data_IF_451413505239
#
_entry.id   IF_451413505239
#
_cell.length_a   1.000
_cell.length_b   1.000
_cell.length_c   1.000
_cell.angle_alpha   90.00
_cell.angle_beta   90.00
_cell.angle_gamma   90.00
#
_symmetry.space_group_name_H-M   'P 1'
#
loop_
_entity.id
_entity.type
_entity.pdbx_description
1 polymer ?
#
# COMPACT_ATOMS: atom_id res chain seq x y z
N UNK A 1 6.72 -18.10 8.99
CA UNK A 1 6.32 -17.86 7.43
C UNK A 1 7.30 -18.14 6.44
N UNK A 2 6.79 -19.63 5.59
CA UNK A 2 8.03 -20.01 4.47
C UNK A 2 8.04 -18.76 3.64
N UNK A 3 9.08 -19.06 3.12
CA UNK A 3 9.76 -17.95 1.78
C UNK A 3 8.31 -17.43 1.12
N UNK A 4 7.65 -18.71 0.64
CA UNK A 4 6.88 -18.55 -0.52
C UNK A 4 5.51 -17.58 -0.23
N UNK A 5 4.56 -17.69 1.15
CA UNK A 5 3.85 -16.95 1.46
C UNK A 5 4.19 -15.36 1.36
N UNK A 6 5.05 -15.57 2.14
CA UNK A 6 5.96 -13.58 1.77
C UNK A 6 5.93 -13.50 0.72
N UNK A 7 6.57 -14.12 -0.47
CA UNK A 7 6.53 -13.73 -1.97
C UNK A 7 4.99 -13.79 -2.72
N UNK A 8 3.99 -14.50 -2.24
CA UNK A 8 3.09 -14.44 -2.60
C UNK A 8 2.13 -12.93 -2.11
N UNK A 9 2.31 -12.29 -0.70
CA UNK A 9 2.03 -11.20 -0.33
C UNK A 9 2.81 -9.84 -1.02
N UNK A 10 4.00 -10.20 -0.78
CA UNK A 10 4.57 -9.34 -1.84
C UNK A 10 4.19 -9.12 -3.45
N UNK A 11 4.37 -9.96 -3.78
CA UNK A 11 3.33 -10.23 -5.55
C UNK A 11 1.75 -9.26 -5.61
N UNK A 12 1.20 -9.74 -4.46
CA UNK A 12 -0.66 -9.36 -4.10
C UNK A 12 0.00 -7.75 -3.98
N UNK A 13 0.78 -7.30 -3.03
CA UNK A 13 0.74 -6.03 -2.89
C UNK A 13 1.35 -5.05 -3.92
N UNK A 14 2.44 -5.37 -5.31
CA UNK A 14 2.55 -5.22 -6.28
C UNK A 14 1.56 -5.07 -7.38
N UNK A 15 0.54 -5.80 -7.62
CA UNK A 15 -0.43 -5.95 -8.45
C UNK A 15 -1.44 -5.15 -8.08
N UNK A 16 -2.47 -4.64 -6.37
CA UNK A 16 -2.86 -3.84 -6.03
C UNK A 16 -2.22 -2.49 -6.68
N UNK A 17 -1.17 -2.56 -6.48
CA UNK A 17 -0.05 -0.64 -6.70
C UNK A 17 -0.38 -0.99 -8.20
N UNK A 18 0.30 -1.60 -9.17
CA UNK A 18 0.34 -1.49 -10.35
C UNK A 18 -1.45 -0.99 -11.34
N UNK A 19 -2.96 -1.73 -10.46
CA UNK A 19 -4.08 -1.67 -10.87
C UNK A 19 -4.21 -0.65 -10.19
N UNK A 20 -3.84 0.33 -9.11
CA UNK A 20 -3.89 1.70 -8.92
C UNK A 20 -3.63 2.80 -9.52
N UNK A 21 -2.30 2.56 -9.98
CA UNK A 21 -1.55 2.79 -11.48
C UNK A 21 -2.21 3.30 -12.27
N UNK A 22 -2.67 2.29 -12.91
CA UNK A 22 -3.19 2.13 -14.18
C UNK A 22 -4.67 2.40 -14.11
N UNK A 23 -5.72 2.45 -12.99
CA UNK A 23 -6.72 3.17 -13.00
C UNK A 23 -6.46 5.00 -12.62
N UNK A 24 -5.56 5.18 -12.09
CA UNK A 24 -5.16 6.78 -11.90
C UNK A 24 -5.37 7.62 -13.11
N UNK A 25 -5.96 9.04 -12.54
CA UNK A 25 -6.55 10.16 -13.33
C UNK A 25 -5.68 11.13 -12.50
N UNK A 26 -4.41 11.47 -13.68
CA UNK A 26 -3.92 12.58 -13.28
C UNK A 26 -4.38 14.38 -12.57
N UNK A 27 -5.96 14.71 -13.45
CA UNK A 27 -6.74 15.62 -13.01
C UNK A 27 -6.97 15.49 -11.73
N UNK A 28 -7.85 14.12 -11.39
CA UNK A 28 -8.41 13.38 -10.15
C UNK A 28 -7.16 13.73 -9.09
N UNK A 29 -6.07 12.97 -9.55
CA UNK A 29 -4.97 13.33 -8.69
C UNK A 29 -4.35 14.33 -7.74
N UNK A 30 -4.50 15.71 -8.84
CA UNK A 30 -4.39 17.00 -8.43
C UNK A 30 -5.13 17.63 -7.75
N UNK A 31 -6.86 17.68 -7.88
CA UNK A 31 -7.58 17.70 -7.20
C UNK A 31 -7.85 17.60 -6.17
N UNK A 32 -7.50 15.98 -5.96
CA UNK A 32 -7.78 15.33 -4.83
C UNK A 32 -6.53 15.58 -3.38
N UNK A 33 -5.47 15.56 -3.66
CA UNK A 33 -4.26 15.96 -3.68
C UNK A 33 -4.80 17.59 -3.08
N UNK A 34 -4.72 18.57 -3.84
CA UNK A 34 -5.20 19.88 -3.11
C UNK A 34 -6.56 19.91 -2.39
N UNK A 35 -7.44 19.34 -2.44
CA UNK A 35 -8.78 19.26 -1.49
C UNK A 35 -8.05 18.98 -0.22
N UNK A 36 -7.15 17.54 -0.24
CA UNK A 36 -7.07 17.31 1.10
C UNK A 36 -5.87 18.10 1.82
N UNK A 37 -5.35 18.85 1.17
CA UNK A 37 -4.03 19.88 1.44
C UNK A 37 -3.11 18.23 1.75
N UNK A 38 -2.93 17.25 0.98
CA UNK A 38 -2.03 16.17 0.89
C UNK A 38 -0.59 16.12 0.67
N UNK A 39 0.56 16.05 1.72
CA UNK A 39 1.56 15.55 1.53
C UNK A 39 1.65 14.39 0.90
N UNK A 40 0.93 13.60 0.73
CA UNK A 40 1.12 12.04 -0.38
C UNK A 40 1.07 12.35 -1.51
N UNK A 41 1.66 11.42 -2.35
CA UNK A 41 1.29 10.97 -3.84
C UNK A 41 -0.04 10.80 -3.79
N UNK A 42 -0.31 10.95 -5.10
CA UNK A 42 -2.01 10.65 -5.59
C UNK A 42 -1.66 10.15 -6.59
N UNK A 43 -2.46 8.90 -6.54
CA UNK A 43 -2.82 8.29 -8.11
C UNK A 43 -4.05 8.91 -8.72
N UNK A 44 -5.31 9.02 -8.15
CA UNK A 44 -6.28 10.13 -8.27
C UNK A 44 -7.50 8.84 -8.86
N UNK A 45 -7.09 7.43 -7.92
CA UNK A 45 -8.29 6.65 -8.20
C UNK A 45 -9.66 6.44 -7.33
N UNK A 46 -11.14 6.54 -7.54
CA UNK A 46 -12.28 6.48 -6.90
C UNK A 46 -12.17 5.61 -6.07
N UNK A 47 -12.70 6.09 -4.68
CA UNK A 47 -12.99 5.40 -3.32
C UNK A 47 -13.57 3.78 -4.09
N UNK A 48 -14.58 3.81 -4.98
CA UNK A 48 -15.09 2.71 -5.24
C UNK A 48 -14.16 1.84 -6.38
N UNK A 49 -13.50 2.38 -7.25
CA UNK A 49 -12.28 0.97 -8.25
C UNK A 49 -11.24 1.11 -7.09
N UNK A 50 -10.62 1.82 -5.71
CA UNK A 50 -9.90 1.36 -4.85
C UNK A 50 -10.76 -0.16 -4.18
N UNK A 51 -11.60 0.08 -3.71
CA UNK A 51 -12.38 -1.12 -3.13
C UNK A 51 -12.60 -2.37 -4.31
N UNK A 52 -12.80 -1.68 -5.61
CA UNK A 52 -13.02 -2.62 -6.38
C UNK A 52 -11.76 -3.76 -7.04
N UNK A 53 -10.51 -3.08 -7.06
CA UNK A 53 -8.90 -3.34 -7.48
C UNK A 53 -9.09 -4.57 -5.86
N UNK A 54 -9.07 -3.77 -4.27
CA UNK A 54 -8.70 -4.61 -3.36
C UNK A 54 -9.44 -6.03 -3.48
N UNK A 55 -10.46 -5.58 -3.64
CA UNK A 55 -11.97 -7.22 -3.40
C UNK A 55 -11.01 -8.02 -5.00
N UNK A 56 -10.94 -7.58 -5.86
CA UNK A 56 -10.76 -8.09 -6.80
C UNK A 56 -9.29 -9.31 -6.96
N UNK A 57 -8.49 -8.53 -5.77
CA UNK A 57 -6.87 -8.82 -6.06
C UNK A 57 -7.18 -9.68 -4.47
N UNK A 58 -7.56 -9.80 -3.62
CA UNK A 58 -7.97 -10.66 -2.55
C UNK A 58 -8.84 -11.89 -2.70
N UNK A 59 -9.55 -11.82 -4.01
CA UNK A 59 -10.47 -13.14 -4.61
C UNK A 59 -9.42 -14.41 -4.39
N UNK A 60 -9.76 -15.65 -3.68
CA UNK A 60 -9.40 -16.66 -3.73
C UNK A 60 -8.24 -16.99 -3.20
N UNK A 61 -7.57 -15.89 -3.03
CA UNK A 61 -5.87 -15.65 -2.03
C UNK A 61 -6.18 -16.60 -0.81
N UNK A 62 -6.85 -16.57 0.41
CA UNK A 62 -7.34 -17.26 1.41
C UNK A 62 -6.20 -17.06 2.49
N UNK A 63 -5.80 -15.86 2.29
CA UNK A 63 -5.60 -15.01 3.39
C UNK A 63 -5.46 -15.42 4.52
N UNK A 64 -3.77 -15.86 5.14
CA UNK A 64 -4.07 -15.91 7.32
C UNK A 64 -3.87 -14.75 7.72
N UNK A 65 -4.14 -14.37 8.86
CA UNK A 65 -4.10 -13.31 10.02
C UNK A 65 -2.33 -12.70 9.55
N UNK A 66 -1.33 -13.28 9.86
CA UNK A 66 0.08 -12.81 9.23
C UNK A 66 -0.06 -12.24 8.36
N UNK A 67 -0.66 -12.73 7.14
CA UNK A 67 -0.81 -12.37 5.65
C UNK A 67 -1.58 -10.87 5.34
N UNK A 68 -2.14 -10.76 5.92
CA UNK A 68 -3.29 -9.59 5.98
C UNK A 68 -2.47 -8.18 6.70
N UNK A 69 -1.42 -8.64 7.71
CA UNK A 69 -1.44 -7.83 8.13
C UNK A 69 -0.01 -7.27 7.76
N UNK A 70 0.76 -8.53 7.10
CA UNK A 70 1.96 -7.87 6.24
C UNK A 70 1.78 -7.28 4.44
N UNK A 71 0.68 -7.74 4.04
CA UNK A 71 0.04 -7.06 2.77
C UNK A 71 -0.53 -5.38 3.40
N UNK A 72 -1.15 -4.98 4.58
CA UNK A 72 -1.54 -3.99 5.01
C UNK A 72 -0.07 -3.26 5.14
N UNK A 73 0.86 -3.58 5.80
CA UNK A 73 2.08 -2.78 5.95
C UNK A 73 2.64 -2.38 4.33
N UNK A 74 2.56 -3.75 3.62
CA UNK A 74 3.22 -3.17 2.21
C UNK A 74 2.52 -2.10 1.28
N UNK A 75 1.34 -2.24 1.57
CA UNK A 75 0.62 -1.21 0.84
C UNK A 75 0.80 0.37 1.55
N UNK A 76 0.94 0.31 2.82
CA UNK A 76 0.77 1.41 4.08
C UNK A 76 2.26 2.39 3.63
N UNK A 77 3.58 1.50 3.40
CA UNK A 77 5.00 1.68 3.05
C UNK A 77 4.74 2.46 1.56
N UNK A 78 5.99 2.95 1.52
CA UNK A 78 6.25 3.96 0.47
C UNK A 78 6.57 3.25 -0.38
N UNK A 79 6.13 3.20 -1.87
CA UNK A 79 6.11 1.95 -2.88
C UNK A 79 7.88 1.95 -3.53
N UNK A 80 8.48 1.05 -3.00
CA UNK A 80 10.36 0.64 -3.36
C UNK A 80 10.15 0.36 -4.74
N UNK A 81 10.68 1.67 -5.66
CA UNK A 81 10.73 2.14 -6.55
C UNK A 81 11.53 0.99 -7.89
N UNK A 82 11.15 -0.19 -7.83
CA UNK A 82 11.85 -1.43 -8.44
C UNK A 82 12.61 -1.12 -10.21
N UNK A 83 11.75 0.54 -10.49
CA UNK A 83 11.90 0.74 -11.87
C UNK A 83 13.12 1.80 -12.60
N UNK A 84 13.55 2.08 -11.22
CA UNK A 84 15.39 2.72 -11.19
C UNK A 84 15.68 2.05 -12.16
N UNK A 85 16.07 1.26 -12.99
CA UNK A 85 16.52 0.58 -13.83
C UNK A 85 17.30 1.68 -15.15
N UNK A 86 17.59 2.95 -14.95
CA UNK A 86 18.57 3.67 -15.89
C UNK A 86 19.36 4.59 -14.47
N UNK A 87 20.59 4.29 -14.31
CA UNK A 87 21.95 4.70 -14.06
C UNK A 87 22.10 5.35 -13.01
N UNK A 88 22.71 4.77 -11.63
CA UNK A 88 23.44 5.05 -10.69
C UNK A 88 24.19 4.29 -10.34
N UNK A 89 25.35 4.69 -10.87
CA UNK A 89 26.71 4.14 -10.66
C UNK A 89 27.45 4.85 -9.44
N UNK A 90 26.65 4.91 -8.02
CA UNK A 90 27.44 5.30 -7.05
C UNK A 90 27.43 4.31 -6.39
N UNK A 91 28.56 3.96 -5.68
CA UNK A 91 29.20 3.30 -4.41
C UNK A 91 28.81 4.41 -2.81
N UNK A 92 27.85 4.24 -2.65
CA UNK A 92 27.80 4.54 -0.98
C UNK A 92 27.76 4.04 0.09
N UNK A 93 28.63 3.58 0.57
CA UNK A 93 28.52 2.88 2.37
C UNK A 93 27.39 3.87 3.01
N UNK A 94 26.58 3.02 4.06
CA UNK A 94 25.44 3.68 4.74
C UNK A 94 24.32 3.43 4.08
N UNK A 95 23.33 2.57 4.14
CA UNK A 95 21.76 2.61 3.99
C UNK A 95 21.16 3.78 3.96
N UNK A 96 20.82 4.63 2.85
CA UNK A 96 19.94 5.15 3.05
C UNK A 96 18.94 4.47 2.01
N UNK A 97 17.97 3.93 2.31
CA UNK A 97 16.26 3.74 1.80
C UNK A 97 15.78 5.05 1.15
N UNK A 98 15.84 4.81 0.18
CA UNK A 98 15.77 6.35 -0.82
C UNK A 98 14.22 6.98 -0.46
N UNK A 99 13.85 7.91 0.45
CA UNK A 99 13.08 8.26 1.11
C UNK A 99 11.55 8.42 -0.24
N UNK A 100 11.10 7.48 -0.49
CA UNK A 100 9.55 7.28 -1.25
C UNK A 100 8.81 8.05 -0.53
N UNK A 101 7.97 8.96 -1.14
CA UNK A 101 6.73 9.29 -0.57
C UNK A 101 5.43 8.47 -0.47
N UNK A 102 4.83 8.30 0.47
CA UNK A 102 3.50 7.26 0.42
C UNK A 102 2.68 7.67 0.05
N UNK A 103 1.97 6.84 -0.70
CA UNK A 103 0.67 7.38 -1.50
C UNK A 103 -0.86 6.85 -0.95
N UNK A 104 -1.66 7.69 -1.21
CA UNK A 104 -2.67 7.82 -0.53
C UNK A 104 -3.39 7.06 -0.75
N UNK A 105 -3.77 6.15 -2.16
CA UNK A 105 -4.71 5.53 -2.71
C UNK A 105 -4.39 3.64 -2.43
N UNK A 106 -2.84 3.72 -2.13
CA UNK A 106 -2.02 2.54 -1.20
C UNK A 106 -2.34 2.57 0.24
N UNK A 107 -2.25 3.21 0.67
CA UNK A 107 -2.78 3.58 2.58
C UNK A 107 -4.26 3.08 2.36
N UNK A 108 -5.60 3.97 1.62
CA UNK A 108 -6.46 3.83 1.37
C UNK A 108 -6.70 2.02 0.78
N UNK A 109 -5.96 1.31 0.02
CA UNK A 109 -6.19 -0.32 -0.31
C UNK A 109 -5.53 -1.10 1.00
N UNK A 110 -4.74 -0.45 1.60
CA UNK A 110 -4.19 -1.11 2.94
C UNK A 110 -5.57 -1.29 4.09
N UNK A 111 -6.47 -0.34 4.35
CA UNK A 111 -7.30 -0.26 5.16
C UNK A 111 -8.91 -0.60 4.68
N UNK A 112 -8.67 -0.95 3.51
CA UNK A 112 -9.87 -1.77 2.60
C UNK A 112 -9.64 -3.41 2.87
N UNK A 113 -7.81 -3.28 2.67
CA UNK A 113 -7.49 -4.87 3.48
C UNK A 113 -7.72 -5.47 4.31
N UNK A 114 -7.21 -4.42 5.63
CA UNK A 114 -7.79 -4.27 6.99
C UNK A 114 -9.53 -4.71 7.34
N UNK A 115 -10.18 -4.01 6.05
CA UNK A 115 -11.89 -4.06 6.73
C UNK A 115 -12.39 -5.45 6.17
N UNK A 116 -11.79 -5.79 4.83
CA UNK A 116 -12.34 -6.80 4.30
C UNK A 116 -12.11 -7.99 5.24
N UNK A 117 -10.73 -8.09 5.55
CA UNK A 117 -10.07 -9.23 6.44
C UNK A 117 -10.91 -8.98 7.77
N UNK A 118 -11.63 -8.25 8.16
CA UNK A 118 -11.65 -8.03 9.74
C UNK A 118 -12.30 -9.15 10.65
N UNK A 119 -12.71 -10.57 9.68
CA UNK A 119 -12.84 -11.71 10.66
C UNK A 119 -11.57 -11.96 11.13
N UNK A 120 -10.40 -11.69 10.44
CA UNK A 120 -9.27 -12.19 10.87
C UNK A 120 -7.94 -11.45 11.76
N UNK A 121 -9.06 -10.28 11.82
CA UNK A 121 -8.34 -9.51 13.38
C UNK A 121 -8.84 -9.82 14.57
N UNK A 122 -8.20 -9.32 15.20
CA UNK A 122 -8.20 -9.40 16.98
C UNK A 122 -7.74 -8.80 17.80
N UNK A 123 -8.42 -8.37 18.70
CA UNK A 123 -7.66 -7.46 20.21
C UNK A 123 -6.13 -7.19 19.96
N UNK A 124 -4.96 -8.48 19.53
CA UNK A 124 -3.63 -8.16 19.38
C UNK A 124 -2.92 -7.04 18.30
N UNK A 125 -4.06 -6.55 17.48
CA UNK A 125 -3.91 -5.96 16.15
C UNK A 125 -3.90 -4.64 16.80
N UNK A 126 -4.43 -4.47 17.94
CA UNK A 126 -4.28 -2.51 18.28
C UNK A 126 -3.33 -1.76 18.25
N UNK A 127 -2.18 -2.34 18.53
CA UNK A 127 -0.64 -1.29 18.82
C UNK A 127 -0.46 -1.07 17.17
N UNK A 128 -0.85 -2.18 16.00
CA UNK A 128 -0.51 -1.79 14.91
C UNK A 128 -1.64 -1.08 14.09
N UNK A 129 -2.61 -0.94 14.68
CA UNK A 129 -3.74 0.13 14.14
C UNK A 129 -3.26 1.64 15.05
N UNK A 130 -2.74 1.55 15.88
CA UNK A 130 -2.23 2.68 16.39
C UNK A 130 -1.22 3.35 15.60
N UNK A 131 -0.21 3.02 15.12
CA UNK A 131 1.13 3.13 14.72
C UNK A 131 0.19 3.41 13.59
N UNK A 132 -0.06 2.97 12.54
CA UNK A 132 -1.04 3.37 11.36
C UNK A 132 -1.49 4.60 11.58
N UNK A 133 -2.33 5.19 12.34
CA UNK A 133 -3.14 6.43 12.72
C UNK A 133 -2.12 7.04 13.06
N UNK A 134 -1.10 7.19 13.54
CA UNK A 134 0.35 8.08 13.99
C UNK A 134 1.04 8.17 13.32
N UNK A 135 1.09 7.21 12.10
CA UNK A 135 1.52 7.66 10.50
C UNK A 135 0.92 8.27 9.57
N UNK A 136 -0.20 8.92 10.12
CA UNK A 136 -1.18 9.37 9.37
C UNK A 136 -1.50 10.92 9.75
N UNK A 137 -0.56 11.19 10.24
CA UNK A 137 -0.52 12.57 10.74
C UNK A 137 -1.84 13.33 11.13
N UNK A 138 -2.32 12.56 12.16
CA UNK A 138 -3.89 13.01 12.43
C UNK A 138 -3.76 14.71 13.21
#
# INVERSE_FOLDING_TARGET
MTSDSRYNVQALAEAVDRDLRARGGSERAQKEKAYLKSELLHYGVSVPDTRAIVRAALRGTGLEHDEVIELARLLWAAPTSSDDSADSTELTDGGSTGNHTPVHERRAAATMVLIQSQDRLGAGDADFIEDLLREAKT
#
